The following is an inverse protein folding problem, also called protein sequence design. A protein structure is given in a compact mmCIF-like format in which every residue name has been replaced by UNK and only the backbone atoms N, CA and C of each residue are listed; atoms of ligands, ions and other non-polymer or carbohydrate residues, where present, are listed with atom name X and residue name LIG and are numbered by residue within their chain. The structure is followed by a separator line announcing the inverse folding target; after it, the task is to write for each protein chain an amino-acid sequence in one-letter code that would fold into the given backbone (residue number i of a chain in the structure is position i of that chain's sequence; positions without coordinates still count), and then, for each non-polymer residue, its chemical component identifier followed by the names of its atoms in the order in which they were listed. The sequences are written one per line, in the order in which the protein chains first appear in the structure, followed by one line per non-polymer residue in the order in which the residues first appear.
data_IF_985316008731
#
_entry.id   IF_985316008731
#
_cell.length_a   1.000
_cell.length_b   1.000
_cell.length_c   1.000
_cell.angle_alpha   90.00
_cell.angle_beta   90.00
_cell.angle_gamma   90.00
#
_symmetry.space_group_name_H-M   'P 1'
#
loop_
_entity.id
_entity.type
_entity.pdbx_description
1 polymer ?
#
# COMPACT_ATOMS: atom_id res chain seq x y z
N UNK A 1 11.67 22.76 15.67
CA UNK A 1 10.97 22.08 14.94
C UNK A 1 11.56 22.26 13.53
N UNK A 2 11.95 21.30 12.83
CA UNK A 2 12.12 21.58 10.97
C UNK A 2 10.27 21.41 10.86
N UNK A 3 10.66 22.53 9.42
CA UNK A 3 9.31 22.02 9.03
C UNK A 3 8.87 20.89 8.09
N UNK A 4 7.88 20.22 7.91
CA UNK A 4 8.18 19.34 6.79
C UNK A 4 8.59 19.77 5.62
N UNK A 5 9.76 19.10 5.47
CA UNK A 5 9.81 19.24 3.38
C UNK A 5 8.91 19.42 2.47
N UNK A 6 8.03 20.67 2.15
CA UNK A 6 7.28 20.77 0.99
C UNK A 6 7.64 20.64 -0.23
N UNK A 7 8.82 20.29 -0.26
CA UNK A 7 9.80 21.06 -1.52
C UNK A 7 9.55 19.71 -2.56
N UNK A 8 8.99 18.18 -2.05
CA UNK A 8 8.45 17.04 -2.89
C UNK A 8 7.49 17.10 -2.84
N UNK A 9 6.20 18.22 -2.71
CA UNK A 9 4.87 17.64 -2.78
C UNK A 9 4.40 17.95 -4.34
N UNK A 10 4.97 19.04 -5.38
CA UNK A 10 5.06 19.30 -6.82
C UNK A 10 5.48 18.09 -7.33
N UNK A 11 6.26 17.53 -6.81
CA UNK A 11 6.57 16.25 -7.79
C UNK A 11 6.01 15.04 -7.24
N UNK A 12 5.34 15.13 -6.49
CA UNK A 12 4.29 13.61 -5.98
C UNK A 12 3.18 13.87 -6.36
N UNK A 13 2.59 14.80 -6.44
CA UNK A 13 1.46 15.68 -7.20
C UNK A 13 1.68 15.55 -8.94
N UNK A 14 2.71 15.61 -9.14
CA UNK A 14 2.70 15.60 -10.79
C UNK A 14 2.87 14.35 -11.18
N UNK A 15 3.52 12.83 -10.33
CA UNK A 15 3.42 11.67 -10.66
C UNK A 15 2.33 11.02 -10.36
N UNK A 16 1.49 11.44 -9.49
CA UNK A 16 0.01 10.85 -9.08
C UNK A 16 -1.01 11.28 -9.96
N UNK A 17 -0.96 12.36 -10.97
CA UNK A 17 -1.53 12.65 -12.13
C UNK A 17 -0.64 11.91 -13.16
N UNK A 18 0.27 11.49 -13.53
CA UNK A 18 0.73 10.79 -14.37
C UNK A 18 0.28 9.17 -14.38
N UNK A 19 0.17 8.66 -12.84
CA UNK A 19 -0.23 7.63 -12.71
C UNK A 19 -1.81 7.15 -13.49
N UNK A 20 -2.57 8.37 -12.91
CA UNK A 20 -3.92 8.53 -13.18
C UNK A 20 -3.75 8.52 -14.55
N UNK A 21 -3.38 9.16 -15.35
CA UNK A 21 -3.32 9.33 -16.98
C UNK A 21 -2.80 8.24 -17.60
N UNK A 22 -1.97 7.53 -17.43
CA UNK A 22 -1.47 6.35 -17.62
C UNK A 22 -2.13 5.30 -18.06
N UNK A 23 -3.19 5.19 -16.71
CA UNK A 23 -3.74 3.92 -16.60
C UNK A 23 -5.04 4.23 -17.02
N UNK A 24 -5.64 5.46 -16.86
CA UNK A 24 -7.44 5.96 -17.44
C UNK A 24 -7.27 5.35 -18.82
N UNK A 25 -8.37 4.00 -19.40
CA UNK A 25 -8.64 4.44 -20.59
C UNK A 25 -9.06 5.42 -20.79
N UNK A 26 -8.75 5.69 -22.26
CA UNK A 26 -9.14 6.72 -23.29
C UNK A 26 -9.62 6.34 -24.89
N UNK A 27 -10.22 7.38 -24.88
CA UNK A 27 -10.71 7.16 -26.51
C UNK A 27 -10.15 8.23 -27.59
N UNK A 28 -9.70 9.08 -27.30
CA UNK A 28 -8.80 9.90 -28.19
C UNK A 28 -7.35 9.59 -28.11
N UNK A 29 -7.25 9.39 -29.34
CA UNK A 29 -5.78 8.58 -29.83
C UNK A 29 -4.68 9.31 -30.20
N UNK A 30 -5.60 10.91 -31.01
CA UNK A 30 -4.72 11.46 -32.19
C UNK A 30 -3.20 11.86 -31.28
N UNK A 31 -3.51 12.19 -30.05
CA UNK A 31 -2.03 12.81 -29.79
C UNK A 31 -1.27 11.41 -29.21
N UNK A 32 -1.36 10.02 -29.34
CA UNK A 32 -0.80 9.35 -28.66
C UNK A 32 0.92 9.72 -28.62
N UNK A 33 1.58 9.98 -29.59
CA UNK A 33 2.74 10.31 -30.06
C UNK A 33 3.14 11.54 -28.37
N UNK A 34 2.54 12.21 -28.63
CA UNK A 34 2.72 13.41 -27.75
C UNK A 34 2.84 13.12 -26.45
N UNK A 35 1.85 11.86 -26.09
CA UNK A 35 1.43 11.20 -24.36
C UNK A 35 2.74 10.49 -24.38
N UNK A 36 2.86 9.47 -25.61
CA UNK A 36 4.32 8.61 -25.02
C UNK A 36 5.86 9.72 -25.17
N UNK A 37 6.07 10.89 -25.99
CA UNK A 37 7.16 11.57 -25.27
C UNK A 37 6.84 12.10 -23.72
N UNK A 38 5.69 12.80 -23.34
CA UNK A 38 5.55 13.46 -21.92
C UNK A 38 5.73 11.84 -20.94
N UNK A 39 4.98 11.29 -21.31
CA UNK A 39 5.47 9.64 -20.58
C UNK A 39 6.86 9.61 -20.25
N UNK A 40 7.93 9.11 -21.31
CA UNK A 40 9.20 9.18 -21.56
C UNK A 40 9.97 10.07 -20.34
N UNK A 41 9.39 11.38 -19.84
CA UNK A 41 10.11 12.56 -19.06
C UNK A 41 9.84 11.57 -17.67
N UNK A 42 8.43 12.10 -17.41
CA UNK A 42 7.88 11.25 -15.98
C UNK A 42 7.99 9.99 -15.58
N UNK A 43 8.23 8.65 -16.39
CA UNK A 43 9.19 7.47 -15.78
C UNK A 43 10.35 7.73 -15.97
N UNK A 44 11.12 8.61 -16.53
CA UNK A 44 12.72 8.75 -15.72
C UNK A 44 12.36 9.10 -14.83
N UNK A 45 12.30 10.42 -14.29
CA UNK A 45 11.40 10.90 -13.01
C UNK A 45 10.98 10.02 -11.95
N UNK A 46 9.87 8.93 -12.26
CA UNK A 46 9.74 8.21 -11.78
C UNK A 46 11.19 6.95 -11.17
N UNK A 47 11.41 7.09 -12.62
CA UNK A 47 13.08 5.81 -12.30
C UNK A 47 13.77 6.40 -10.99
N UNK A 48 14.39 7.13 -11.17
CA UNK A 48 15.00 8.33 -9.90
C UNK A 48 14.22 8.63 -8.64
N UNK A 49 13.16 8.25 -8.38
CA UNK A 49 12.58 8.03 -7.05
C UNK A 49 12.57 6.88 -6.77
N UNK A 50 12.32 5.88 -7.68
CA UNK A 50 12.30 4.26 -7.34
C UNK A 50 13.80 4.34 -7.00
N UNK A 51 14.76 4.87 -7.58
CA UNK A 51 16.17 3.87 -7.48
C UNK A 51 16.93 4.91 -5.92
N UNK A 52 16.11 6.28 -5.56
CA UNK A 52 16.67 6.52 -4.40
C UNK A 52 16.09 5.68 -3.42
N UNK A 53 14.54 5.18 -3.60
CA UNK A 53 13.88 4.65 -2.70
C UNK A 53 15.16 3.10 -2.14
N UNK A 54 14.86 2.52 -3.35
CA UNK A 54 15.90 1.06 -3.30
C UNK A 54 17.40 1.30 -2.75
N UNK A 55 17.98 2.47 -3.27
CA UNK A 55 19.44 2.90 -1.99
C UNK A 55 19.36 2.99 -0.68
N UNK A 56 17.96 3.43 -0.12
CA UNK A 56 17.95 3.53 1.07
C UNK A 56 17.90 2.24 1.48
N UNK A 57 16.85 1.25 1.27
CA UNK A 57 16.43 0.13 1.19
C UNK A 57 17.79 -0.97 1.30
N UNK A 58 18.65 -0.73 0.46
CA UNK A 58 19.61 -2.06 0.10
C UNK A 58 20.34 -2.36 0.91
N UNK A 59 21.06 -1.74 2.21
CA UNK A 59 21.75 -2.26 2.83
C UNK A 59 20.91 -3.54 4.19
N UNK A 60 19.98 -3.27 4.46
CA UNK A 60 19.13 -4.21 4.97
C UNK A 60 18.44 -5.22 4.30
N UNK A 61 18.25 -5.00 2.79
CA UNK A 61 17.85 -5.72 1.80
C UNK A 61 18.82 -7.27 1.65
N UNK A 62 20.08 -6.60 1.66
CA UNK A 62 21.32 -7.49 1.79
C UNK A 62 21.73 -8.49 2.55
N UNK A 63 20.89 -8.15 3.42
CA UNK A 63 20.89 -9.13 5.23
C UNK A 63 19.88 -10.59 5.09
N UNK A 64 18.93 -9.88 3.86
CA UNK A 64 17.72 -11.18 3.53
C UNK A 64 18.37 -12.15 3.09
N UNK A 65 17.81 -13.85 4.06
CA UNK A 65 18.39 -15.31 3.62
C UNK A 65 18.03 -15.00 2.59
N UNK A 66 18.76 -16.16 1.54
CA UNK A 66 18.95 -16.33 0.40
C UNK A 66 17.80 -17.83 0.30
N UNK A 67 18.22 -18.63 1.48
CA UNK A 67 17.97 -19.86 1.95
C UNK A 67 15.86 -19.56 2.10
N UNK A 68 14.88 -20.30 1.51
CA UNK A 68 13.63 -19.87 0.88
C UNK A 68 12.38 -19.67 2.31
N UNK A 69 12.94 -21.15 3.11
CA UNK A 69 12.34 -21.20 4.55
C UNK A 69 13.24 -19.61 5.50
N UNK A 70 14.24 -19.38 5.46
CA UNK A 70 14.45 -18.37 6.36
C UNK A 70 14.15 -17.11 5.33
N UNK A 71 14.47 -17.32 4.42
CA UNK A 71 13.47 -15.59 3.50
C UNK A 71 12.26 -15.48 4.75
N UNK A 72 10.92 -16.51 4.54
CA UNK A 72 10.11 -16.18 4.57
C UNK A 72 9.69 -16.03 6.47
N UNK A 73 10.50 -16.35 6.93
CA UNK A 73 10.93 -16.37 8.45
C UNK A 73 11.32 -14.87 8.96
N UNK A 74 12.34 -14.54 7.96
CA UNK A 74 12.68 -12.97 7.73
C UNK A 74 11.89 -11.93 7.65
N UNK A 75 10.74 -12.05 6.66
CA UNK A 75 9.83 -11.81 5.81
C UNK A 75 8.63 -11.22 6.97
N UNK A 76 8.80 -12.36 7.41
CA UNK A 76 7.28 -12.33 8.56
C UNK A 76 7.93 -11.51 10.12
N UNK A 77 9.19 -11.09 10.30
CA UNK A 77 9.85 -10.85 11.41
C UNK A 77 9.87 -8.91 10.75
N UNK A 78 9.33 -8.93 9.81
CA UNK A 78 9.06 -7.25 9.44
C UNK A 78 7.32 -6.59 9.89
N UNK A 79 6.87 -7.35 10.18
CA UNK A 79 5.45 -7.25 11.00
C UNK A 79 5.67 -6.51 11.92
N UNK A 80 6.69 -7.04 12.93
CA UNK A 80 7.29 -6.50 14.15
C UNK A 80 7.68 -4.99 13.91
N UNK A 81 8.19 -4.63 12.92
CA UNK A 81 9.11 -3.46 12.63
C UNK A 81 7.90 -2.38 12.22
N UNK A 82 6.70 -2.85 11.31
CA UNK A 82 5.99 -1.75 10.94
C UNK A 82 4.94 -1.86 11.88
N UNK A 83 4.82 -2.79 12.73
CA UNK A 83 3.86 -2.66 14.43
C UNK A 83 4.13 -1.06 15.36
N UNK A 84 5.79 -1.52 15.71
CA UNK A 84 6.73 -0.52 16.66
C UNK A 84 6.70 0.84 15.51
N UNK A 85 6.63 1.13 14.41
CA UNK A 85 6.53 2.51 13.49
C UNK A 85 5.46 2.76 13.44
N UNK A 86 4.48 1.85 13.90
CA UNK A 86 2.31 2.52 13.63
C UNK A 86 2.37 2.83 15.02
N UNK A 87 3.25 2.71 15.89
CA UNK A 87 2.35 2.57 17.68
C UNK A 87 2.18 4.17 17.97
N UNK A 88 0.85 3.82 18.80
CA UNK A 88 0.33 5.15 19.57
C UNK A 88 -0.58 5.68 18.19
N UNK A 89 -0.35 5.45 17.33
CA UNK A 89 -1.45 5.80 15.89
C UNK A 89 -3.02 4.87 16.15
N UNK A 90 -2.47 3.75 15.72
CA UNK A 90 -3.66 3.00 15.41
C UNK A 90 -4.00 2.91 16.76
N UNK A 91 -3.96 2.75 18.08
CA UNK A 91 -3.90 2.69 19.42
C UNK A 91 -5.05 4.34 19.59
N UNK A 92 -4.19 5.46 19.20
CA UNK A 92 -5.54 6.44 19.15
C UNK A 92 -6.40 6.43 18.60
N UNK A 93 -6.27 6.02 17.27
CA UNK A 93 -7.43 6.13 15.75
C UNK A 93 -8.65 5.25 16.91
N UNK A 94 -8.77 4.07 17.72
CA UNK A 94 -9.28 2.94 17.97
C UNK A 94 -10.40 3.61 19.73
N UNK A 95 -9.31 4.56 20.17
CA UNK A 95 -9.80 4.66 21.77
C UNK A 95 -10.28 6.75 21.69
N UNK A 96 -9.55 7.46 20.55
CA UNK A 96 -9.48 8.62 21.38
C UNK A 96 -10.32 9.60 19.65
N UNK A 97 -9.73 8.97 18.40
CA UNK A 97 -9.84 10.20 17.60
C UNK A 97 -11.14 10.25 17.56
N UNK A 98 -11.82 11.38 17.21
CA UNK A 98 -13.11 12.35 16.63
C UNK A 98 -13.49 12.02 15.41
N UNK A 99 -15.15 12.01 15.20
CA UNK A 99 -15.46 11.15 13.85
C UNK A 99 -14.96 12.35 12.61
N UNK A 100 -13.91 13.52 12.98
CA UNK A 100 -13.53 14.35 11.97
C UNK A 100 -12.30 14.05 11.49
N UNK A 101 -11.06 13.51 12.76
CA UNK A 101 -10.36 13.42 12.77
C UNK A 101 -9.93 11.76 11.67
N UNK A 102 -10.97 10.87 12.30
CA UNK A 102 -10.94 9.46 11.55
C UNK A 102 -11.37 9.99 10.16
N UNK A 103 -12.31 10.77 9.61
CA UNK A 103 -12.89 11.22 8.44
C UNK A 103 -11.45 11.79 7.85
N UNK A 104 -10.64 12.22 8.78
CA UNK A 104 -9.37 13.11 8.16
C UNK A 104 -8.19 11.70 7.77
N UNK A 105 -8.23 11.10 8.25
CA UNK A 105 -7.49 9.98 8.22
C UNK A 105 -7.48 8.89 7.03
N UNK A 106 -9.17 8.84 6.91
CA UNK A 106 -9.61 7.70 5.91
C UNK A 106 -9.42 8.69 4.66
N UNK A 107 -9.42 10.19 4.55
CA UNK A 107 -9.45 10.73 3.29
C UNK A 107 -7.97 10.82 2.89
N UNK A 108 -6.96 10.16 3.82
CA UNK A 108 -5.54 10.04 3.02
C UNK A 108 -5.21 8.45 2.62
N UNK A 109 -6.17 7.34 3.24
CA UNK A 109 -5.98 6.01 2.61
C UNK A 109 -6.64 5.75 1.41
N UNK A 110 -7.71 6.15 1.43
CA UNK A 110 -8.66 5.83 0.76
C UNK A 110 -8.34 5.93 -0.43
N UNK A 111 -7.73 6.51 -1.25
CA UNK A 111 -7.42 6.72 -2.45
C UNK A 111 -6.27 5.79 -3.16
N UNK A 112 -5.45 5.20 -2.03
CA UNK A 112 -4.59 4.13 -2.11
C UNK A 112 -5.52 2.63 -2.00
N UNK A 113 -6.66 2.51 -1.42
CA UNK A 113 -7.53 1.65 -1.28
C UNK A 113 -7.78 1.31 -2.45
N UNK A 114 -8.20 2.18 -3.11
CA UNK A 114 -9.16 1.88 -4.36
C UNK A 114 -8.65 1.51 -5.67
N UNK A 115 -6.86 1.33 -5.37
CA UNK A 115 -6.09 1.23 -6.50
C UNK A 115 -5.49 0.06 -6.06
N UNK A 116 -5.98 -0.75 -5.47
CA UNK A 116 -5.51 -1.94 -4.72
C UNK A 116 -4.89 -3.51 -5.82
N UNK A 117 -6.89 -3.30 -6.63
CA UNK A 117 -7.03 -4.22 -7.35
C UNK A 117 -6.33 -5.08 -8.35
N UNK A 118 -5.80 -2.90 -9.08
CA UNK A 118 -4.94 -2.56 -10.57
C UNK A 118 -3.56 -3.25 -10.36
N UNK A 119 -3.06 -2.69 -8.89
CA UNK A 119 -1.96 -3.20 -8.56
C UNK A 119 -1.57 -4.66 -8.40
N UNK A 120 -2.38 -5.45 -7.93
CA UNK A 120 -2.48 -6.87 -8.28
C UNK A 120 -2.40 -7.47 -9.45
N UNK A 121 -3.32 -6.62 -10.92
CA UNK A 121 -3.26 -7.45 -11.59
C UNK A 121 -1.93 -6.43 -13.12
N UNK A 122 -1.45 -5.67 -12.49
CA UNK A 122 0.04 -5.46 -12.85
C UNK A 122 1.08 -6.05 -12.79
N UNK A 123 1.23 -6.38 -11.20
CA UNK A 123 2.32 -7.26 -11.24
C UNK A 123 1.81 -8.82 -11.11
N UNK A 124 1.04 -9.24 -11.69
CA UNK A 124 0.65 -10.77 -11.82
C UNK A 124 1.11 -10.51 -13.43
N UNK A 125 1.42 -9.23 -14.32
CA UNK A 125 1.84 -10.05 -15.68
C UNK A 125 2.97 -10.48 -15.75
N UNK A 126 3.13 -12.09 -16.67
CA UNK A 126 4.27 -12.54 -17.06
C UNK A 126 5.21 -13.54 -15.05
N UNK A 127 4.04 -13.07 -14.40
CA UNK A 127 4.44 -14.23 -12.93
C UNK A 127 4.45 -15.77 -13.31
N UNK A 128 5.06 -16.87 -12.93
CA UNK A 128 4.91 -18.42 -12.42
C UNK A 128 4.02 -18.87 -12.54
N UNK A 129 3.01 -20.02 -12.70
CA UNK A 129 2.52 -20.12 -12.80
C UNK A 129 1.45 -20.12 -11.40
N UNK A 130 2.14 -20.58 -10.34
CA UNK A 130 1.68 -20.81 -8.48
C UNK A 130 1.71 -19.03 -8.51
N UNK A 131 2.44 -18.25 -8.55
CA UNK A 131 2.79 -17.38 -7.69
C UNK A 131 1.26 -16.62 -8.85
N UNK A 132 1.46 -16.63 -9.90
CA UNK A 132 0.12 -15.78 -10.53
C UNK A 132 -1.40 -16.66 -10.77
N UNK A 133 -1.59 -17.92 -10.18
CA UNK A 133 -2.95 -18.35 -9.69
C UNK A 133 -3.60 -17.88 -8.38
N UNK A 134 -2.41 -17.82 -7.51
CA UNK A 134 -2.29 -17.07 -6.07
C UNK A 134 -2.91 -15.69 -5.68
N UNK A 135 -2.07 -14.63 -7.14
CA UNK A 135 -2.76 -13.33 -7.42
C UNK A 135 -3.52 -13.43 -7.92
N UNK A 136 -3.76 -13.85 -8.59
CA UNK A 136 -5.84 -14.38 -9.36
C UNK A 136 -6.51 -14.35 -8.77
N UNK A 137 -6.21 -15.26 -7.38
CA UNK A 137 -7.21 -15.88 -6.47
C UNK A 137 -7.60 -14.60 -5.28
N UNK A 138 -6.38 -13.89 -4.74
CA UNK A 138 -6.30 -12.66 -4.29
C UNK A 138 -7.48 -11.60 -4.76
N UNK A 139 -6.73 -11.71 -6.36
CA UNK A 139 -7.65 -10.05 -7.16
C UNK A 139 -9.17 -10.81 -7.03
N UNK A 140 -9.42 -12.08 -7.50
CA UNK A 140 -10.91 -12.42 -7.67
C UNK A 140 -11.90 -12.34 -6.15
N UNK A 141 -10.88 -12.01 -4.98
CA UNK A 141 -11.92 -11.76 -3.62
C UNK A 141 -11.96 -10.23 -3.79
N UNK A 142 -10.81 -9.79 -4.45
CA UNK A 142 -10.88 -8.15 -4.76
C UNK A 142 -11.98 -7.69 -5.03
N UNK A 143 -12.29 -8.57 -6.09
CA UNK A 143 -13.86 -8.55 -7.14
C UNK A 143 -14.82 -9.39 -5.86
N UNK A 144 -15.22 -9.10 -4.79
CA UNK A 144 -15.86 -9.97 -4.21
C UNK A 144 -16.33 -11.06 -4.67
N UNK A 145 -15.35 -12.06 -4.93
CA UNK A 145 -15.90 -13.55 -5.76
C UNK A 145 -17.47 -13.55 -6.49
N UNK A 146 -17.03 -12.22 -7.28
CA UNK A 146 -18.78 -11.78 -8.37
C UNK A 146 -19.92 -11.52 -7.80
N UNK A 147 -19.62 -11.34 -6.07
CA UNK A 147 -20.93 -10.60 -5.81
C UNK A 147 -20.16 -8.82 -6.21
N UNK A 148 -21.13 -8.51 -6.56
CA UNK A 148 -20.60 -6.98 -7.09
C UNK A 148 -20.77 -5.95 -5.29
N UNK A 149 -21.71 -6.61 -4.60
CA UNK A 149 -22.22 -5.50 -3.13
C UNK A 149 -20.78 -5.91 -2.78
N UNK A 150 -20.20 -7.15 -2.37
CA UNK A 150 -18.53 -7.74 -1.48
C UNK A 150 -17.31 -6.98 -2.36
N UNK A 151 -17.62 -6.11 -3.50
CA UNK A 151 -16.44 -5.66 -4.02
C UNK A 151 -15.37 -4.94 -2.97
N UNK A 152 -14.32 -4.28 -3.47
CA UNK A 152 -13.40 -3.94 -2.41
C UNK A 152 -13.91 -2.54 -2.63
N UNK A 153 -14.33 -2.30 -4.11
CA UNK A 153 -15.00 -0.80 -4.71
C UNK A 153 -16.12 -0.37 -3.79
N UNK A 154 -17.64 -1.32 -3.65
CA UNK A 154 -18.45 -1.02 -2.90
C UNK A 154 -18.17 -0.99 -1.42
N UNK A 155 -17.53 -1.62 -1.19
CA UNK A 155 -17.40 -1.45 0.65
C UNK A 155 -17.02 -0.24 1.09
N UNK A 156 -15.88 0.55 0.38
CA UNK A 156 -15.17 1.80 0.50
C UNK A 156 -16.45 2.68 0.20
N UNK A 157 -17.07 2.86 -1.02
CA UNK A 157 -18.17 3.72 -1.45
C UNK A 157 -18.91 3.71 -0.36
N UNK A 158 -19.67 2.86 0.23
CA UNK A 158 -20.03 2.40 1.68
C UNK A 158 -19.62 3.15 2.97
N UNK A 159 -18.48 3.01 2.69
CA UNK A 159 -17.76 3.21 3.89
C UNK A 159 -17.53 5.45 3.47
N UNK A 160 -17.08 5.38 2.69
CA UNK A 160 -17.36 6.83 2.21
C UNK A 160 -18.27 8.16 2.43
N UNK A 161 -19.60 7.14 1.78
CA UNK A 161 -20.96 7.96 2.31
C UNK A 161 -21.40 7.92 3.50
N UNK A 162 -21.35 6.87 4.29
CA UNK A 162 -21.58 7.51 6.03
C UNK A 162 -20.55 8.19 6.92
N UNK A 163 -19.53 8.08 6.76
CA UNK A 163 -18.45 8.68 7.14
C UNK A 163 -18.71 10.19 6.67
N UNK A 164 -19.04 10.34 5.70
CA UNK A 164 -19.18 11.33 4.93
C UNK A 164 -17.32 12.39 4.60
N UNK A 165 -16.70 11.55 4.16
CA UNK A 165 -15.27 11.48 4.10
C UNK A 165 -15.11 12.89 3.58
N UNK A 166 -14.22 13.58 4.34
CA UNK A 166 -14.36 15.37 4.21
C UNK A 166 -13.00 15.30 2.53
N UNK A 167 -13.86 15.25 1.47
CA UNK A 167 -12.69 15.64 0.55
C UNK A 167 -11.95 17.11 0.05
N UNK A 168 -12.59 17.86 0.88
CA UNK A 168 -11.75 18.97 1.49
C UNK A 168 -10.36 18.36 1.58
N UNK A 169 -10.31 17.54 1.93
CA UNK A 169 -8.60 17.37 2.48
C UNK A 169 -7.90 16.34 1.47
N UNK A 170 -7.29 16.43 0.59
CA UNK A 170 -6.87 15.84 -0.75
C UNK A 170 -5.11 14.68 0.36
N UNK A 171 -5.30 13.90 -0.26
CA UNK A 171 -4.24 12.98 0.04
C UNK A 171 -2.55 13.73 0.60
N UNK A 172 -1.93 13.65 1.30
CA UNK A 172 -0.59 13.99 1.82
C UNK A 172 0.35 14.11 0.73
N UNK A 173 1.57 14.74 0.75
CA UNK A 173 2.32 14.01 -0.19
C UNK A 173 3.18 12.82 -0.03
N UNK A 174 3.20 12.44 1.13
CA UNK A 174 3.38 11.09 1.82
C UNK A 174 2.63 10.19 1.10
N UNK A 175 1.62 10.01 1.37
CA UNK A 175 0.34 9.39 0.95
C UNK A 175 0.82 9.20 -0.56
N UNK A 176 0.76 9.75 -1.19
CA UNK A 176 1.04 9.92 -2.44
C UNK A 176 2.11 9.47 -3.03
N UNK A 177 3.54 9.68 -2.19
CA UNK A 177 4.61 9.04 -2.71
C UNK A 177 4.51 7.50 -2.50
N UNK A 178 4.07 6.74 -1.54
CA UNK A 178 3.73 5.63 -1.25
C UNK A 178 2.63 4.90 -2.58
N UNK A 179 1.98 6.03 -2.78
CA UNK A 179 1.12 5.15 -4.05
C UNK A 179 1.84 5.27 -5.09
N UNK A 180 2.56 6.19 -5.33
CA UNK A 180 3.47 6.17 -6.71
C UNK A 180 4.64 5.20 -6.70
N UNK A 181 5.02 4.90 -5.77
CA UNK A 181 5.64 4.03 -5.60
C UNK A 181 5.58 2.77 -5.85
N UNK A 182 4.12 2.30 -5.20
CA UNK A 182 3.51 1.33 -5.52
C UNK A 182 2.95 1.45 -7.15
N UNK A 183 2.61 2.05 -7.79
CA UNK A 183 2.52 1.89 -9.21
C UNK A 183 3.66 1.60 -10.04
N UNK A 184 4.82 2.66 -9.65
CA UNK A 184 6.21 2.75 -10.39
C UNK A 184 6.77 1.34 -10.14
N UNK A 185 6.51 0.52 -9.17
CA UNK A 185 6.87 -1.04 -8.72
C UNK A 185 6.25 -1.78 -9.59
N UNK A 186 4.57 -2.05 -10.10
CA UNK A 186 3.56 -2.45 -10.45
C UNK A 186 4.10 -2.71 -12.01
N UNK A 187 3.68 -1.43 -12.57
CA UNK A 187 4.20 -0.99 -13.99
C UNK A 187 5.02 -1.18 -14.91
N UNK A 188 6.50 -1.22 -14.00
CA UNK A 188 7.43 -1.31 -14.82
C UNK A 188 8.06 -2.94 -14.15
N UNK A 189 8.34 -3.98 -15.26
CA UNK A 189 8.99 -5.09 -15.27
C UNK A 189 10.37 -5.05 -14.46
N UNK A 190 10.94 -4.28 -15.00
CA UNK A 190 12.82 -4.19 -14.06
C UNK A 190 12.32 -4.55 -12.46
N UNK A 191 10.95 -4.08 -11.68
CA UNK A 191 10.88 -3.92 -10.47
C UNK A 191 9.72 -4.54 -9.76
N UNK A 192 9.31 -5.46 -10.98
CA UNK A 192 8.39 -6.82 -10.30
C UNK A 192 8.86 -7.53 -9.10
N UNK A 193 9.70 -8.41 -8.94
CA UNK A 193 9.77 -8.84 -7.62
C UNK A 193 9.68 -7.71 -6.15
N UNK A 194 10.46 -6.53 -6.62
CA UNK A 194 10.26 -5.45 -5.49
C UNK A 194 8.48 -5.32 -5.35
N UNK A 195 7.72 -5.15 -5.99
CA UNK A 195 6.40 -5.34 -6.42
C UNK A 195 5.56 -6.33 -5.64
N UNK A 196 6.35 -7.74 -5.94
CA UNK A 196 6.14 -8.95 -4.86
C UNK A 196 6.06 -8.56 -3.32
N UNK A 197 7.39 -7.84 -3.10
CA UNK A 197 7.88 -7.43 -2.07
C UNK A 197 6.89 -6.36 -1.06
N UNK A 198 6.50 -5.59 -1.74
CA UNK A 198 5.51 -4.59 -1.11
C UNK A 198 4.61 -5.02 -1.16
N UNK A 199 3.50 -5.73 -2.36
CA UNK A 199 2.19 -6.36 -1.90
C UNK A 199 2.15 -7.36 -0.44
N UNK A 200 3.35 -8.31 -0.79
CA UNK A 200 3.45 -9.24 0.22
C UNK A 200 3.28 -8.46 1.42
N UNK A 201 4.64 -7.21 1.99
CA UNK A 201 4.15 -6.99 3.04
C UNK A 201 3.19 -5.88 3.18
N UNK A 202 2.04 -5.12 2.50
CA UNK A 202 0.78 -4.58 2.61
C UNK A 202 -0.01 -5.73 3.49
N UNK A 203 0.11 -7.39 2.63
CA UNK A 203 -1.25 -8.13 3.32
C UNK A 203 -0.77 -8.55 4.71
N UNK A 204 0.68 -8.83 4.77
CA UNK A 204 1.33 -8.88 5.97
C UNK A 204 1.09 -7.84 7.36
N UNK A 205 1.04 -6.84 7.21
CA UNK A 205 0.76 -5.58 8.10
C UNK A 205 -0.95 -5.20 8.10
N UNK A 206 -1.83 -5.64 7.54
CA UNK A 206 -3.16 -5.26 6.91
C UNK A 206 -4.06 -5.21 8.38
N UNK A 207 -3.71 -6.63 9.00
CA UNK A 207 -4.84 -6.90 9.82
C UNK A 207 -5.25 -6.21 11.14
N UNK A 208 -3.90 -5.95 11.80
CA UNK A 208 -3.98 -5.33 13.11
C UNK A 208 -4.31 -3.47 12.72
N UNK A 209 -3.86 -2.50 11.95
CA UNK A 209 -4.50 -1.43 11.82
C UNK A 209 -5.64 -1.83 11.27
N UNK A 210 -6.28 -2.31 10.84
CA UNK A 210 -7.81 -2.70 10.13
C UNK A 210 -8.45 -3.05 11.32
N UNK A 211 -8.07 -3.49 12.24
CA UNK A 211 -8.95 -3.83 13.23
C UNK A 211 -9.26 -2.40 14.43
N UNK A 212 -8.21 -1.50 14.10
CA UNK A 212 -8.11 -0.57 15.41
C UNK A 212 -8.73 0.26 14.75
N UNK A 213 -8.92 0.32 13.62
CA UNK A 213 -9.96 1.66 12.56
C UNK A 213 -11.01 0.97 12.39
N UNK A 214 -11.41 -0.23 12.77
CA UNK A 214 -12.67 -0.73 12.70
C UNK A 214 -13.66 -0.87 14.07
N UNK A 215 -12.37 -0.72 15.25
CA UNK A 215 -13.16 -0.34 16.70
C UNK A 215 -13.31 0.95 16.91
N UNK A 216 -12.36 2.00 16.52
CA UNK A 216 -12.56 3.12 16.36
C UNK A 216 -13.89 3.47 15.33
N UNK A 217 -14.18 3.05 14.32
CA UNK A 217 -15.72 3.29 13.31
C UNK A 217 -16.95 2.94 14.67
N UNK A 218 -16.37 2.23 15.14
CA UNK A 218 -17.76 1.52 16.31
C UNK A 218 -18.01 2.02 17.42
N UNK A 219 -16.91 3.02 17.64
CA UNK A 219 -17.03 3.91 19.31
C UNK A 219 -17.42 4.77 18.57
N UNK A 220 -17.43 5.21 17.27
CA UNK A 220 -18.10 6.69 16.73
C UNK A 220 -19.53 6.52 16.33
N UNK A 221 -19.81 5.02 16.05
CA UNK A 221 -21.35 4.74 15.78
C UNK A 221 -21.56 4.90 14.46
N UNK A 222 -20.82 4.51 13.59
CA UNK A 222 -20.78 4.31 11.99
C UNK A 222 -21.16 2.86 12.10
N UNK A 223 -22.14 2.88 10.89
CA UNK A 223 -22.96 1.33 10.93
C UNK A 223 -22.09 0.25 10.58
N UNK A 224 -22.42 -0.75 10.62
CA UNK A 224 -21.62 -2.37 10.53
C UNK A 224 -21.65 -2.23 8.61
N UNK A 225 -22.85 -2.32 8.23
CA UNK A 225 -22.82 -1.84 6.43
C UNK A 225 -21.35 -1.05 6.26
N UNK A 226 -21.05 -0.01 6.60
CA UNK A 226 -20.57 0.96 5.72
C UNK A 226 -18.89 0.69 6.39
N UNK A 227 -18.96 -0.70 8.05
CA UNK A 227 -17.41 -0.63 8.15
C UNK A 227 -16.89 -2.17 7.50
N UNK A 228 -18.14 -3.02 6.71
CA UNK A 228 -18.06 -3.93 6.23
C UNK A 228 -16.38 -4.08 5.24
N UNK A 229 -15.61 -3.21 4.59
CA UNK A 229 -14.38 -3.06 4.31
C UNK A 229 -13.33 -3.70 5.59
N UNK A 230 -13.29 -2.78 6.36
CA UNK A 230 -12.20 -2.78 6.90
C UNK A 230 -12.79 -4.60 8.20
N UNK A 231 -13.87 -4.96 8.22
CA UNK A 231 -14.21 -6.44 8.62
C UNK A 231 -14.11 -7.41 7.77
N UNK A 232 -14.02 -6.96 6.30
CA UNK A 232 -13.31 -8.46 4.93
C UNK A 232 -11.79 -7.99 5.43
N UNK A 233 -10.87 -7.28 6.20
CA UNK A 233 -9.78 -6.81 5.65
C UNK A 233 -9.02 -7.75 6.65
N UNK A 234 -9.99 -6.98 7.94
CA UNK A 234 -9.20 -8.25 9.08
C UNK A 234 -9.05 -9.52 9.25
N UNK A 235 -10.04 -10.13 8.76
CA UNK A 235 -10.27 -11.37 8.61
C UNK A 235 -9.42 -11.96 7.44
N UNK A 236 -9.70 -11.88 6.41
CA UNK A 236 -9.08 -12.29 5.59
C UNK A 236 -7.14 -11.52 5.17
N UNK A 237 -6.95 -10.77 5.52
CA UNK A 237 -5.32 -10.48 5.90
C UNK A 237 -4.49 -11.76 6.44
N UNK A 238 -4.48 -12.23 7.52
CA UNK A 238 -3.76 -13.16 8.05
C UNK A 238 -3.92 -14.33 7.18
N UNK A 239 -5.16 -14.79 6.28
CA UNK A 239 -4.76 -16.12 5.40
C UNK A 239 -4.23 -15.90 4.10
N UNK A 240 -4.25 -14.60 3.36
CA UNK A 240 -3.70 -13.65 2.16
C UNK A 240 -2.07 -13.99 2.54
N UNK A 241 -1.72 -13.24 3.56
CA UNK A 241 -0.34 -13.09 4.52
C UNK A 241 0.29 -14.60 3.86
N UNK A 242 -0.31 -15.97 4.88
CA UNK A 242 0.26 -17.06 4.64
C UNK A 242 0.00 -17.71 3.08
N UNK A 243 -0.72 -17.26 2.64
CA UNK A 243 -0.97 -17.95 1.12
C UNK A 243 0.28 -17.27 0.42
N UNK A 244 0.65 -16.20 0.50
CA UNK A 244 1.67 -15.37 -0.34
C UNK A 244 2.95 -15.57 0.03
N UNK A 245 3.18 -15.74 1.85
CA UNK A 245 4.22 -16.71 1.74
C UNK A 245 4.49 -18.00 1.51
N UNK A 246 3.47 -18.84 1.03
CA UNK A 246 3.48 -20.44 0.87
C UNK A 246 3.53 -20.60 -0.94
N UNK A 247 2.99 -19.61 -1.50
CA UNK A 247 2.03 -19.71 -2.70
C UNK A 247 3.19 -18.98 -3.73
N UNK A 248 3.72 -17.69 -3.32
CA UNK A 248 4.16 -16.67 -4.16
C UNK A 248 5.72 -16.27 -3.47
N UNK A 249 5.48 -16.03 -2.48
CA UNK A 249 7.28 -15.35 -2.02
C UNK A 249 7.66 -16.82 -2.08
N UNK A 250 8.12 -17.87 -1.09
CA UNK A 250 8.69 -18.71 -0.96
C UNK A 250 9.00 -20.20 -2.27
N UNK A 251 8.46 -19.95 -3.33
CA UNK A 251 8.28 -20.44 -4.65
C UNK A 251 9.23 -19.82 -5.30
N UNK A 252 9.32 -18.33 -5.38
CA UNK A 252 10.11 -17.18 -6.02
C UNK A 252 11.55 -17.15 -5.65
N UNK A 253 11.89 -17.44 -4.48
CA UNK A 253 13.11 -17.51 -3.93
C UNK A 253 13.53 -18.83 -4.13
N UNK A 254 12.97 -20.14 -3.79
CA UNK A 254 13.31 -21.31 -4.24
C UNK A 254 13.43 -21.87 -5.77
N UNK A 255 13.04 -21.11 -6.91
CA UNK A 255 13.17 -20.84 -8.26
C UNK A 255 14.38 -19.60 -8.63
N UNK A 256 14.68 -18.76 -7.99
CA UNK A 256 15.74 -18.17 -7.92
C UNK A 256 16.01 -17.25 -6.74
N UNK A 257 16.84 -17.96 -6.29
CA UNK A 257 17.87 -17.29 -4.93
C UNK A 257 18.19 -15.14 -5.06
N UNK A 258 18.32 -14.66 -5.87
CA UNK A 258 18.21 -13.60 -6.43
C UNK A 258 17.22 -12.80 -5.93
N UNK A 259 16.12 -13.73 -6.48
CA UNK A 259 14.90 -12.82 -5.91
C UNK A 259 14.75 -12.56 -4.85
N UNK A 260 14.71 -13.36 -3.79
CA UNK A 260 14.90 -12.66 -2.56
C UNK A 260 15.54 -11.18 -2.05
N UNK A 261 16.55 -10.55 -2.38
CA UNK A 261 17.25 -9.78 -2.22
C UNK A 261 15.96 -8.69 -2.94
N UNK A 262 15.43 -8.72 -3.97
CA UNK A 262 14.45 -8.07 -4.71
C UNK A 262 13.37 -7.84 -4.04
N UNK A 263 12.70 -8.79 -3.82
CA UNK A 263 11.45 -9.18 -2.80
C UNK A 263 11.50 -8.31 -1.64
N UNK A 264 13.12 -8.59 -0.82
CA UNK A 264 13.16 -7.87 0.37
C UNK A 264 13.15 -6.35 0.35
N UNK A 265 13.57 -5.92 -0.82
CA UNK A 265 13.75 -4.24 -1.17
C UNK A 265 12.86 -3.91 -1.55
N UNK A 266 11.41 -4.24 -2.03
CA UNK A 266 10.36 -4.00 -2.31
C UNK A 266 9.38 -3.65 -1.10
N UNK A 267 9.41 -5.16 -0.11
CA UNK A 267 9.15 -5.25 1.27
C UNK A 267 9.60 -3.94 2.17
N UNK A 268 10.83 -3.94 2.45
CA UNK A 268 11.46 -2.59 3.05
C UNK A 268 10.98 -0.74 2.95
N UNK A 269 11.16 -1.13 1.38
CA UNK A 269 10.67 0.37 0.77
C UNK A 269 9.06 0.64 0.87
N UNK A 270 8.22 -0.42 1.19
CA UNK A 270 7.29 -0.40 1.26
C UNK A 270 6.80 0.31 2.94
N UNK A 271 7.41 -0.63 3.33
CA UNK A 271 7.47 -0.45 5.31
C UNK A 271 8.06 0.96 5.33
N UNK A 272 9.00 1.53 4.88
CA UNK A 272 9.75 2.98 5.03
C UNK A 272 8.11 3.97 4.46
N UNK A 273 7.79 3.82 3.70
CA UNK A 273 6.83 4.63 3.09
C UNK A 273 5.33 4.71 3.97
N UNK A 274 4.87 3.47 4.85
CA UNK A 274 3.91 3.62 5.58
C UNK A 274 4.44 4.01 6.65
N UNK A 275 5.39 3.99 7.95
CA UNK A 275 6.30 4.88 8.28
C UNK A 275 6.08 6.22 8.00
N UNK A 276 6.30 6.18 7.29
CA UNK A 276 6.42 7.99 6.47
C UNK A 276 5.22 8.47 6.71
N UNK A 277 4.10 7.61 6.06
CA UNK A 277 2.76 8.31 5.67
C UNK A 277 2.40 8.42 7.67
N UNK A 278 2.58 7.16 8.12
CA UNK A 278 1.90 7.05 9.87
C UNK A 278 2.74 8.51 10.34
N UNK A 279 4.36 8.79 10.52
CA UNK A 279 4.62 10.10 10.74
C UNK A 279 3.86 11.74 10.78
N UNK A 280 3.87 11.47 9.10
CA UNK A 280 2.45 12.65 8.71
C UNK A 280 1.41 12.76 9.56
N UNK A 281 0.47 11.91 10.07
CA UNK A 281 -0.82 11.15 10.57
C UNK A 281 -0.46 12.02 11.93
N UNK A 282 0.36 11.21 12.14
CA UNK A 282 0.23 12.03 13.98
C UNK A 282 0.85 13.18 14.01
N UNK A 283 1.42 13.91 13.18
CA UNK A 283 1.84 15.13 12.90
C UNK A 283 0.49 16.18 12.94
N UNK A 284 -0.22 15.55 11.84
CA UNK A 284 -1.82 16.32 11.46
C UNK A 284 -2.52 16.19 12.56
N UNK A 285 -2.72 14.93 13.14
CA UNK A 285 -3.83 14.56 14.55
C UNK A 285 -2.82 15.59 15.78
N UNK A 286 -1.51 15.89 16.25
CA UNK A 286 -1.19 16.13 17.16
C UNK A 286 -1.38 14.89 18.03
N UNK A 287 -0.82 13.98 17.99
CA UNK A 287 -0.80 12.36 18.46
C UNK A 287 0.80 12.76 19.10
N UNK A 288 0.96 13.29 20.09
CA UNK A 288 2.11 13.74 21.03
C UNK A 288 2.13 12.05 21.21
N UNK A 289 3.50 11.77 21.14
CA UNK A 289 4.39 10.93 21.51
C UNK A 289 4.26 11.15 23.35
N UNK A 290 3.11 9.94 23.89
CA UNK A 290 3.63 9.86 24.98
C UNK A 290 5.43 9.56 25.20
N UNK A 291 6.24 10.38 25.66
CA UNK A 291 7.01 9.47 26.08
C UNK A 291 6.78 8.54 26.95
N UNK A 292 7.93 7.57 26.87
CA UNK A 292 7.85 6.50 27.66
C UNK A 292 7.82 7.15 29.48
N UNK A 293 7.36 6.96 30.37
CA UNK A 293 7.88 7.71 31.33
C UNK A 293 9.07 6.00 31.95
#
# INVERSE_FOLDING_TARGET
MRPFDRSLEPLHRRLAEFNRLRLQPRLDVEDWQQHLRQELELRTVEGHVVEAERSRARAIAETAPTQPREFVTWFEQLREQAQTQSEGLFTWLSRTASRREMSWFLAQELAAEHDFPDLLALTQLKQGWRAKLEIARDYWDEMGQGNASATRARLLECLERDLLVDATHPPTWECLARSNLMFALASNRRYAFQSIGALGLLELTAAGPAASVDAGLTRLGVSAEARGFFGVRQRLAPLRSHAWNEHVILPLVAQDARSARAIAEGALMRLAADARCHRRYRAALDILAERAE
#
